data_IF_967829921286
#
_entry.id   IF_967829921286
#
_cell.length_a   1.000
_cell.length_b   1.000
_cell.length_c   1.000
_cell.angle_alpha   90.00
_cell.angle_beta   90.00
_cell.angle_gamma   90.00
#
_symmetry.space_group_name_H-M   'P 1'
#
loop_
_entity.id
_entity.type
_entity.pdbx_description
1 polymer ?
#
# COMPACT_ATOMS: atom_id res chain seq x y z
N UNK A 1 18.49 5.45 -8.39
CA UNK A 1 18.38 4.81 -6.92
C UNK A 1 16.90 4.28 -6.80
N UNK A 2 16.58 2.59 -6.38
CA UNK A 2 15.47 2.07 -6.31
C UNK A 2 15.32 2.37 -4.66
N UNK A 3 13.90 2.42 -4.06
CA UNK A 3 13.89 2.06 -2.87
C UNK A 3 12.65 1.02 -2.64
N UNK A 4 13.32 0.27 -1.91
CA UNK A 4 11.98 -0.87 -1.00
C UNK A 4 11.52 -0.65 0.57
N UNK A 5 10.44 -0.30 0.31
CA UNK A 5 9.60 -0.83 1.44
C UNK A 5 8.84 -1.44 1.71
N UNK A 6 8.95 -2.19 3.43
CA UNK A 6 8.51 -3.44 3.84
C UNK A 6 7.72 -3.32 5.13
N UNK A 7 6.50 -3.83 5.52
CA UNK A 7 6.18 -3.99 6.65
C UNK A 7 7.65 -4.97 7.41
N UNK A 8 7.95 -4.78 9.25
CA UNK A 8 8.51 -5.48 9.60
C UNK A 8 8.30 -6.85 9.86
N UNK A 9 6.72 -7.22 9.94
CA UNK A 9 6.30 -8.44 10.25
C UNK A 9 6.24 -9.37 8.77
N UNK A 10 6.69 -8.74 7.64
CA UNK A 10 6.50 -9.65 6.14
C UNK A 10 7.31 -10.48 5.94
N UNK A 11 6.53 -11.89 5.85
CA UNK A 11 7.41 -13.08 6.15
C UNK A 11 6.95 -13.74 3.90
N UNK A 12 8.45 -13.79 3.56
CA UNK A 12 9.00 -14.37 2.26
C UNK A 12 8.50 -15.51 1.90
N UNK A 13 7.51 -16.12 1.23
CA UNK A 13 7.64 -17.72 0.95
C UNK A 13 8.04 -17.97 -0.28
N UNK A 14 8.34 -17.08 -1.10
CA UNK A 14 9.53 -17.32 -1.96
C UNK A 14 10.74 -16.18 -2.19
N UNK A 15 11.43 -15.69 -2.96
CA UNK A 15 12.86 -14.75 -3.53
C UNK A 15 11.49 -14.10 -3.85
N UNK A 16 11.91 -12.29 -2.97
CA UNK A 16 11.42 -11.13 -4.17
C UNK A 16 11.94 -11.52 -5.55
N UNK A 17 11.11 -10.61 -6.43
CA UNK A 17 11.42 -10.38 -7.88
C UNK A 17 12.09 -9.90 -7.97
N UNK A 18 13.52 -10.12 -9.29
CA UNK A 18 14.11 -9.11 -9.39
C UNK A 18 14.39 -8.17 -10.02
N UNK A 19 14.71 -7.20 -9.13
CA UNK A 19 14.93 -5.54 -8.98
C UNK A 19 14.78 -5.32 -10.61
N UNK A 20 15.23 -5.44 -11.63
CA UNK A 20 15.64 -5.53 -12.99
C UNK A 20 14.06 -5.57 -13.99
N UNK A 21 13.34 -6.56 -13.12
CA UNK A 21 12.02 -7.13 -13.81
C UNK A 21 11.52 -5.64 -13.88
N UNK A 22 11.39 -4.83 -12.45
CA UNK A 22 10.78 -3.79 -12.29
C UNK A 22 10.55 -2.42 -12.50
N UNK A 23 10.28 -2.32 -13.98
CA UNK A 23 10.08 -0.71 -14.17
C UNK A 23 10.06 0.33 -13.36
N UNK A 24 11.30 1.27 -13.70
CA UNK A 24 11.39 2.15 -12.70
C UNK A 24 10.32 3.72 -12.52
N UNK A 25 9.62 3.46 -13.73
CA UNK A 25 8.61 4.73 -14.20
C UNK A 25 7.10 4.29 -13.17
N UNK A 26 7.33 2.70 -12.61
CA UNK A 26 5.92 2.58 -11.83
C UNK A 26 6.80 2.41 -10.40
N UNK A 27 5.47 2.46 -9.10
CA UNK A 27 5.35 1.99 -7.94
C UNK A 27 4.81 0.28 -7.78
N UNK A 28 5.90 -0.38 -7.59
CA UNK A 28 5.18 -1.71 -7.42
C UNK A 28 4.86 -1.51 -6.30
N UNK A 29 3.74 -2.97 -5.86
CA UNK A 29 2.64 -3.09 -4.72
C UNK A 29 2.41 -4.37 -4.79
N UNK A 30 2.03 -5.38 -3.61
CA UNK A 30 1.66 -6.22 -4.05
C UNK A 30 0.22 -6.46 -4.48
N UNK A 31 -0.13 -7.55 -5.00
CA UNK A 31 -1.65 -7.73 -5.30
C UNK A 31 -2.36 -7.66 -4.75
N UNK A 32 -3.40 -7.24 -4.63
CA UNK A 32 -4.73 -7.31 -3.71
C UNK A 32 -5.24 -8.65 -3.57
N UNK A 33 -5.63 -8.85 -2.41
CA UNK A 33 -7.49 -9.59 -2.34
C UNK A 33 -8.42 -8.91 -1.66
N UNK A 34 -9.34 -8.66 -3.06
CA UNK A 34 -10.60 -8.41 -3.34
C UNK A 34 -11.14 -6.66 -2.23
N UNK A 35 -9.85 -5.92 -1.97
CA UNK A 35 -10.86 -4.41 -1.31
C UNK A 35 -10.23 -3.29 -2.36
N UNK A 36 -11.06 -2.09 -2.14
CA UNK A 36 -10.66 -1.34 -3.58
C UNK A 36 -9.48 -0.36 -2.38
N UNK A 37 -8.53 -0.19 -3.09
CA UNK A 37 -7.37 0.59 -3.08
C UNK A 37 -5.54 0.36 -3.20
N UNK A 38 -4.59 0.59 -2.87
CA UNK A 38 -3.15 -0.17 -2.80
C UNK A 38 -2.58 -0.56 -1.76
N UNK A 39 -2.40 -1.91 -1.47
CA UNK A 39 -1.90 -2.80 -0.66
C UNK A 39 -0.41 -1.83 -0.25
N UNK A 40 -0.14 -1.22 0.84
CA UNK A 40 1.33 -0.92 1.48
C UNK A 40 2.14 -1.52 2.05
N UNK A 41 1.87 -2.89 2.40
CA UNK A 41 2.44 -3.95 3.01
C UNK A 41 4.14 -3.84 2.58
N UNK A 42 4.18 -3.65 1.12
CA UNK A 42 5.59 -4.08 0.70
C UNK A 42 5.25 -3.04 -0.80
N UNK A 43 6.64 -2.30 -1.25
CA UNK A 43 6.54 -1.77 -2.52
C UNK A 43 7.98 -1.67 -2.56
N UNK A 44 8.48 -1.27 -4.05
CA UNK A 44 9.26 -1.15 -4.99
C UNK A 44 9.00 0.27 -5.85
N UNK A 45 10.21 1.53 -5.36
CA UNK A 45 9.98 2.29 -6.06
C UNK A 45 11.27 3.42 -7.19
N UNK A 46 11.16 4.27 -7.52
CA UNK A 46 12.23 5.07 -8.14
C UNK A 46 12.36 5.94 -6.59
N UNK A 47 13.24 6.50 -6.01
CA UNK A 47 13.54 7.93 -5.24
C UNK A 47 12.60 8.89 -5.44
N UNK A 48 12.32 9.33 -6.89
CA UNK A 48 11.47 10.23 -7.60
C UNK A 48 9.80 9.91 -6.89
N UNK A 49 9.43 8.92 -6.75
CA UNK A 49 8.01 8.35 -7.06
C UNK A 49 8.09 8.27 -4.57
N UNK A 50 8.82 8.51 -4.17
CA UNK A 50 8.83 8.56 -2.85
C UNK A 50 8.27 9.52 -2.02
N UNK A 51 8.18 10.35 -2.50
CA UNK A 51 7.49 11.56 -1.63
C UNK A 51 5.69 11.50 -1.77
N UNK A 52 5.15 10.97 -3.21
CA UNK A 52 4.41 10.92 -3.14
C UNK A 52 3.62 9.42 -2.64
N UNK A 53 4.68 8.41 -2.50
CA UNK A 53 4.11 7.19 -1.89
C UNK A 53 4.29 7.38 -0.37
N UNK A 54 5.18 7.72 0.46
CA UNK A 54 4.93 8.05 1.86
C UNK A 54 4.97 9.06 2.43
N UNK A 55 4.51 10.09 1.80
CA UNK A 55 4.07 11.73 2.34
C UNK A 55 2.63 12.14 2.79
N UNK A 56 2.51 10.74 3.58
CA UNK A 56 1.16 10.84 4.05
C UNK A 56 0.95 12.06 5.39
N UNK A 57 1.67 11.63 6.15
CA UNK A 57 1.86 12.19 7.21
C UNK A 57 2.16 14.09 6.92
N UNK A 58 3.08 14.30 6.08
CA UNK A 58 3.31 15.47 5.50
C UNK A 58 2.31 16.29 4.97
N UNK A 59 1.48 15.18 3.90
CA UNK A 59 0.62 16.20 3.41
C UNK A 59 -0.89 15.96 4.20
N UNK A 60 -1.21 15.61 5.46
CA UNK A 60 -1.97 15.62 6.49
C UNK A 60 -1.71 17.17 7.57
N UNK A 61 0.07 17.06 7.65
CA UNK A 61 -0.06 18.52 8.38
C UNK A 61 -0.02 19.91 7.94
N UNK A 62 0.62 19.73 6.30
CA UNK A 62 0.44 20.77 5.78
C UNK A 62 -0.91 21.13 4.97
N UNK A 63 -2.05 20.32 5.62
CA UNK A 63 -3.23 20.32 4.66
C UNK A 63 -3.47 20.33 3.13
N UNK A 64 -2.64 20.02 2.70
CA UNK A 64 -2.73 19.53 1.23
C UNK A 64 -3.38 18.39 0.84
N UNK A 65 -3.56 17.56 1.94
CA UNK A 65 -4.50 16.43 1.73
C UNK A 65 -5.92 16.58 1.36
N UNK A 66 -6.24 17.44 2.02
CA UNK A 66 -7.68 18.22 1.38
C UNK A 66 -7.96 18.45 -0.12
N UNK A 67 -6.97 19.26 -0.34
CA UNK A 67 -6.54 19.60 -1.86
C UNK A 67 -6.21 18.55 -2.81
N UNK A 68 -5.80 16.76 -2.43
CA UNK A 68 -5.37 15.68 -3.24
C UNK A 68 -6.96 15.46 -3.28
N UNK A 69 -7.36 15.27 -2.26
CA UNK A 69 -9.18 14.42 -1.99
C UNK A 69 -9.79 15.06 -2.94
N UNK A 70 -10.15 16.45 -2.62
CA UNK A 70 -10.96 17.09 -3.51
C UNK A 70 -10.51 17.16 -5.15
N UNK A 71 -9.43 16.98 -5.58
CA UNK A 71 -8.71 16.82 -6.78
C UNK A 71 -9.15 15.30 -7.50
N UNK A 72 -9.19 14.60 -6.66
CA UNK A 72 -9.15 12.96 -6.82
C UNK A 72 -10.91 12.89 -6.36
N UNK A 73 -11.18 13.21 -6.12
CA UNK A 73 -13.21 12.80 -5.61
C UNK A 73 -13.74 13.47 -6.85
N UNK A 74 -12.98 14.14 -7.67
CA UNK A 74 -13.21 15.55 -8.95
C UNK A 74 -13.79 14.21 -10.18
N UNK A 75 -12.92 13.26 -10.22
CA UNK A 75 -12.51 12.23 -11.25
C UNK A 75 -13.49 10.68 -10.76
N UNK A 76 -13.98 10.61 -9.78
CA UNK A 76 -14.73 9.61 -9.41
C UNK A 76 -16.14 9.78 -9.01
N UNK A 77 -17.12 9.20 -9.68
CA UNK A 77 -18.47 9.31 -8.88
C UNK A 77 -18.79 9.21 -7.12
N UNK A 78 -19.42 10.21 -6.68
CA UNK A 78 -19.17 10.33 -5.04
C UNK A 78 -20.35 8.65 -4.64
N UNK A 79 -20.81 8.06 -5.26
CA UNK A 79 -21.19 6.41 -4.92
C UNK A 79 -19.91 5.85 -4.79
N UNK A 80 -19.08 6.00 -5.58
CA UNK A 80 -17.69 4.87 -5.18
C UNK A 80 -16.48 5.04 -3.93
N UNK A 81 -17.10 6.37 -3.41
CA UNK A 81 -16.29 6.46 -1.92
C UNK A 81 -17.04 6.85 -0.89
N UNK A 82 -17.08 5.35 -0.44
CA UNK A 82 -17.92 5.48 0.61
C UNK A 82 -16.92 5.16 1.78
N UNK A 83 -15.26 4.53 1.91
CA UNK A 83 -14.59 4.46 2.65
C UNK A 83 -13.19 5.20 2.27
N UNK A 84 -12.94 6.25 3.55
CA UNK A 84 -11.24 6.26 2.55
C UNK A 84 -10.09 5.54 3.70
N UNK A 85 -9.72 4.99 3.87
CA UNK A 85 -8.99 3.71 3.71
C UNK A 85 -7.48 4.22 3.82
N UNK A 86 -6.36 3.79 4.68
CA UNK A 86 -4.90 4.05 4.16
C UNK A 86 -4.46 3.92 2.66
N UNK A 87 -5.18 2.62 2.52
CA UNK A 87 -5.06 2.22 0.67
C UNK A 87 -5.50 3.05 -0.33
N UNK A 88 -6.67 3.14 0.51
CA UNK A 88 -7.19 4.69 -1.11
C UNK A 88 -6.56 5.65 -0.63
N UNK A 89 -6.40 6.25 0.33
CA UNK A 89 -5.54 7.59 0.50
C UNK A 89 -3.84 7.56 -0.28
N UNK A 90 -3.92 6.08 -0.17
CA UNK A 90 -2.49 6.32 -1.08
C UNK A 90 -3.02 6.35 -2.12
N UNK A 91 -3.62 5.24 -3.33
CA UNK A 91 -4.24 5.31 -4.41
C UNK A 91 -4.19 7.28 -4.96
N UNK A 92 -5.27 7.78 -4.18
CA UNK A 92 -5.37 8.84 -4.21
C UNK A 92 -4.18 10.17 -4.69
N UNK A 93 -3.10 10.10 -3.52
CA UNK A 93 -1.61 10.47 -3.38
C UNK A 93 -0.91 10.24 -5.01
N UNK A 94 -0.97 8.81 -5.97
CA UNK A 94 -0.34 8.40 -6.47
C UNK A 94 -0.89 8.88 -7.93
N UNK A 95 -2.19 8.48 -7.68
CA UNK A 95 -2.96 9.47 -9.15
C UNK A 95 -2.92 10.85 -9.12
N UNK A 96 -3.00 11.44 -8.24
CA UNK A 96 -2.72 13.18 -8.31
C UNK A 96 -1.67 13.41 -8.48
N UNK A 97 -0.36 12.74 -8.03
CA UNK A 97 0.38 13.50 -8.45
C UNK A 97 1.02 12.35 -9.88
N UNK A 98 0.70 12.12 -10.43
CA UNK A 98 0.98 11.41 -11.85
C UNK A 98 1.61 9.87 -11.65
N UNK A 99 2.03 9.62 -10.58
CA UNK A 99 2.33 8.25 -10.94
C UNK A 99 1.84 7.13 -10.93
N UNK A 100 2.50 6.17 -12.29
CA UNK A 100 2.00 4.83 -12.18
C UNK A 100 2.10 4.39 -11.04
N UNK A 101 1.35 3.08 -11.22
CA UNK A 101 1.85 1.73 -10.44
C UNK A 101 0.87 0.44 -10.96
N UNK A 102 1.86 -0.58 -10.57
CA UNK A 102 1.94 -1.76 -11.03
C UNK A 102 1.91 -2.85 -9.85
N UNK A 103 0.74 -4.02 -10.46
CA UNK A 103 1.02 -5.18 -8.96
C UNK A 103 2.14 -6.32 -9.45
N UNK A 104 2.80 -6.31 -7.82
CA UNK A 104 3.53 -7.64 -8.21
C UNK A 104 2.75 -8.98 -7.65
N UNK A 105 3.12 -10.35 -7.70
CA UNK A 105 2.88 -10.87 -7.63
C UNK A 105 3.67 -11.22 -6.20
N UNK A 106 2.93 -11.39 -4.45
CA UNK A 106 3.93 -10.97 -3.48
C UNK A 106 3.42 -12.29 -2.62
N UNK A 107 4.61 -13.18 -3.07
CA UNK A 107 4.50 -14.59 -2.34
C UNK A 107 4.82 -14.42 -0.59
N UNK A 108 3.94 -13.45 -0.26
CA UNK A 108 4.77 -12.83 1.24
C UNK A 108 3.52 -13.01 1.56
N UNK A 109 3.33 -13.20 3.52
CA UNK A 109 1.91 -12.26 3.93
C UNK A 109 2.80 -11.68 5.63
N UNK A 110 1.60 -11.14 6.23
CA UNK A 110 1.99 -10.71 7.49
C UNK A 110 2.35 -11.80 8.50
N UNK A 111 3.31 -12.20 9.11
CA UNK A 111 3.66 -13.17 9.92
C UNK A 111 2.63 -12.52 11.41
N UNK A 112 2.25 -13.86 11.87
CA UNK A 112 1.18 -13.63 12.93
C UNK A 112 1.99 -14.08 14.30
N UNK A 113 2.23 -12.99 15.69
CA UNK A 113 3.10 -13.25 16.53
C UNK A 113 2.11 -13.80 17.13
N UNK A 114 2.48 -14.86 18.64
CA UNK A 114 2.34 -15.92 19.72
C UNK A 114 1.73 -14.44 20.53
N UNK A 115 2.73 -13.24 20.69
CA UNK A 115 1.99 -12.18 21.92
C UNK A 115 1.95 -11.32 21.48
N UNK A 116 2.02 -10.80 20.14
CA UNK A 116 1.26 -9.62 19.26
C UNK A 116 -0.31 -8.96 19.69
N UNK A 117 -0.36 -7.78 20.02
CA UNK A 117 -1.37 -7.45 20.34
C UNK A 117 -2.63 -8.00 19.45
N UNK A 118 -3.69 -8.36 19.93
CA UNK A 118 -4.78 -8.40 18.58
C UNK A 118 -4.85 -8.28 17.46
N UNK A 119 -4.99 -8.56 16.10
CA UNK A 119 -4.98 -7.91 15.08
C UNK A 119 -6.10 -7.32 15.23
N UNK A 120 -7.13 -5.83 14.66
CA UNK A 120 -8.01 -5.78 14.94
C UNK A 120 -9.53 -6.40 14.62
N UNK A 121 -8.54 -7.86 13.72
CA UNK A 121 -9.38 -8.91 14.12
C UNK A 121 -8.80 -10.03 14.66
N UNK A 122 -9.57 -10.39 15.82
CA UNK A 122 -9.27 -11.68 16.81
C UNK A 122 -8.96 -12.91 16.07
N UNK A 123 -9.74 -12.85 14.75
CA UNK A 123 -9.97 -13.97 13.87
C UNK A 123 -8.81 -13.78 12.49
N UNK A 124 -8.60 -12.66 12.22
CA UNK A 124 -7.50 -12.72 11.05
C UNK A 124 -5.76 -13.02 11.69
N UNK A 125 -5.51 -13.50 12.75
CA UNK A 125 -3.98 -14.15 13.53
C UNK A 125 -4.61 -14.90 13.76
N UNK A 126 -3.63 -16.31 13.59
CA UNK A 126 -3.67 -17.34 14.85
C UNK A 126 -2.18 -17.89 14.50
N UNK A 127 -1.71 -18.33 15.80
CA UNK A 127 -0.30 -18.88 15.84
C UNK A 127 -0.28 -20.24 14.52
N UNK A 128 0.91 -19.94 13.63
CA UNK A 128 1.43 -20.55 12.72
C UNK A 128 0.71 -20.66 11.23
N UNK A 129 -0.42 -19.58 11.19
CA UNK A 129 -1.33 -19.24 10.11
C UNK A 129 -1.14 -17.80 9.29
N UNK A 130 -0.78 -17.90 8.05
CA UNK A 130 -1.25 -16.20 7.80
C UNK A 130 -1.92 -15.50 8.18
N UNK A 131 -1.54 -14.45 8.29
CA UNK A 131 -2.62 -13.50 8.39
C UNK A 131 -3.70 -13.04 7.26
N UNK A 132 -5.18 -13.19 7.64
CA UNK A 132 -6.40 -13.03 6.56
C UNK A 132 -6.94 -11.78 7.13
N UNK A 133 -7.02 -10.95 5.96
CA UNK A 133 -7.83 -9.78 5.71
C UNK A 133 -9.23 -10.07 5.80
N UNK A 134 -9.81 -10.57 6.68
CA UNK A 134 -11.91 -10.29 6.70
C UNK A 134 -12.33 -9.10 6.28
#
# INVERSE_FOLDING_TARGET
RRLVVSRYDLLWLAPHPPLEWLDVCCVWVPMEDLKLGINDRHAVMSRAHARAYLGSWTALMSGDAAEVLQAWTRRWPADRIWDLSAEIWLQARLEIAGVKHRRLPCPAHVACSDQGPASRSAVACSPGRPYKHE
#
